data_IF_725762377930
#
_entry.id   IF_725762377930
#
_cell.length_a   1.000
_cell.length_b   1.000
_cell.length_c   1.000
_cell.angle_alpha   90.00
_cell.angle_beta   90.00
_cell.angle_gamma   90.00
#
_symmetry.space_group_name_H-M   'P 1'
#
loop_
_entity.id
_entity.type
_entity.pdbx_description
1 polymer ?
#
# COMPACT_ATOMS: atom_id res chain seq x y z
N UNK A 1 -15.45 -40.31 -43.68
CA UNK A 1 -14.86 -40.30 -42.25
C UNK A 1 -13.82 -40.56 -41.70
N UNK A 2 -12.25 -39.82 -42.12
CA UNK A 2 -11.20 -39.90 -42.08
C UNK A 2 -10.21 -39.19 -42.53
N UNK A 3 -10.60 -37.70 -42.24
CA UNK A 3 -10.10 -36.24 -42.90
C UNK A 3 -10.21 -35.27 -41.36
N UNK A 4 -10.71 -35.34 -41.07
CA UNK A 4 -11.23 -33.97 -39.63
C UNK A 4 -10.63 -34.35 -38.03
N UNK A 5 -9.44 -35.60 -38.12
CA UNK A 5 -8.32 -35.26 -36.80
C UNK A 5 -7.17 -35.01 -36.96
N UNK A 6 -6.64 -34.52 -37.85
CA UNK A 6 -5.08 -34.66 -38.13
C UNK A 6 -4.61 -32.75 -38.41
N UNK A 7 -5.89 -31.90 -37.63
CA UNK A 7 -5.28 -30.47 -37.35
C UNK A 7 -5.46 -30.13 -35.92
N UNK A 8 -5.47 -31.71 -34.85
CA UNK A 8 -5.63 -30.72 -33.56
C UNK A 8 -3.74 -31.07 -32.70
N UNK A 9 -2.73 -31.26 -33.82
CA UNK A 9 -1.42 -31.68 -33.13
C UNK A 9 -0.60 -30.83 -33.84
N UNK A 10 -0.73 -29.36 -33.84
CA UNK A 10 0.21 -28.16 -34.55
C UNK A 10 1.85 -28.20 -33.34
N UNK A 11 2.30 -28.99 -32.84
CA UNK A 11 3.57 -28.25 -31.89
C UNK A 11 4.01 -27.11 -31.42
N UNK A 12 3.93 -25.96 -33.09
CA UNK A 12 4.17 -25.00 -32.80
C UNK A 12 3.17 -24.06 -31.92
N UNK A 13 1.63 -24.29 -32.01
CA UNK A 13 0.52 -23.64 -31.03
C UNK A 13 1.37 -23.91 -29.94
N UNK A 14 2.32 -22.33 -29.52
CA UNK A 14 2.37 -22.19 -28.38
C UNK A 14 1.23 -21.78 -27.43
N UNK A 15 0.40 -22.32 -26.84
CA UNK A 15 -0.52 -21.54 -26.20
C UNK A 15 -0.19 -20.28 -25.34
N UNK A 16 -0.26 -19.27 -25.45
CA UNK A 16 0.44 -18.04 -24.85
C UNK A 16 -0.32 -18.35 -23.13
N UNK A 17 -0.93 -18.88 -22.62
CA UNK A 17 -2.19 -18.95 -22.00
C UNK A 17 -0.86 -20.08 -21.05
N UNK A 18 -0.19 -21.00 -21.36
CA UNK A 18 -0.06 -22.34 -20.82
C UNK A 18 2.07 -21.94 -20.39
N UNK A 19 1.88 -20.62 -20.58
CA UNK A 19 3.76 -20.03 -20.40
C UNK A 19 3.83 -19.03 -19.25
N UNK A 20 2.64 -18.67 -18.78
CA UNK A 20 2.52 -17.65 -17.77
C UNK A 20 2.45 -17.66 -16.19
N UNK A 21 2.37 -18.88 -15.98
CA UNK A 21 2.82 -19.68 -14.55
C UNK A 21 4.65 -20.37 -14.61
N UNK A 22 5.27 -18.54 -14.25
CA UNK A 22 6.77 -19.42 -13.43
C UNK A 22 6.69 -19.89 -12.57
N UNK A 23 6.62 -21.71 -12.66
CA UNK A 23 6.01 -22.26 -11.55
C UNK A 23 7.56 -21.98 -10.48
N UNK A 24 7.23 -21.13 -9.53
CA UNK A 24 8.12 -20.76 -8.35
C UNK A 24 8.20 -21.92 -7.31
N UNK A 25 9.04 -22.58 -7.45
CA UNK A 25 9.63 -23.22 -6.89
C UNK A 25 9.06 -23.23 -5.17
N UNK A 26 8.97 -24.26 -4.61
CA UNK A 26 8.96 -24.34 -3.32
C UNK A 26 9.77 -23.65 -2.40
N UNK A 27 10.91 -23.77 -3.27
CA UNK A 27 12.34 -23.37 -2.02
C UNK A 27 12.17 -21.61 -2.35
N UNK A 28 11.74 -21.23 -3.35
CA UNK A 28 11.67 -19.45 -3.48
C UNK A 28 10.31 -19.20 -2.52
N UNK A 29 9.61 -20.01 -2.08
CA UNK A 29 8.59 -19.64 -1.22
C UNK A 29 8.73 -19.49 -0.13
N UNK A 30 9.45 -20.41 0.25
CA UNK A 30 10.24 -20.78 1.72
C UNK A 30 11.32 -19.40 2.01
N UNK A 31 12.65 -19.33 0.92
CA UNK A 31 13.32 -18.29 0.95
C UNK A 31 12.57 -16.56 1.28
N UNK A 32 11.27 -16.89 0.45
CA UNK A 32 10.28 -15.60 0.34
C UNK A 32 10.15 -15.20 1.87
N UNK A 33 9.50 -15.90 2.21
CA UNK A 33 8.73 -16.24 3.79
C UNK A 33 9.89 -16.43 4.70
N UNK A 34 10.63 -16.97 5.09
CA UNK A 34 12.02 -16.80 5.60
C UNK A 34 12.79 -15.08 5.92
N UNK A 35 13.14 -14.68 4.44
CA UNK A 35 13.29 -12.97 4.20
C UNK A 35 12.09 -11.98 4.62
N UNK A 36 11.04 -12.35 4.09
CA UNK A 36 10.05 -11.17 5.01
C UNK A 36 9.54 -11.47 6.43
N UNK A 37 10.06 -12.84 7.04
CA UNK A 37 9.70 -12.91 8.45
C UNK A 37 11.39 -12.23 9.32
N UNK A 38 11.67 -12.58 8.54
CA UNK A 38 13.67 -12.27 9.51
C UNK A 38 13.45 -10.39 9.11
N UNK A 39 13.03 -9.62 7.74
CA UNK A 39 13.16 -8.31 7.61
C UNK A 39 12.11 -7.47 8.89
N UNK A 40 10.77 -8.52 8.98
CA UNK A 40 9.86 -8.42 10.14
C UNK A 40 10.26 -8.24 11.59
N UNK A 41 10.78 -8.99 11.77
CA UNK A 41 11.40 -9.17 12.94
C UNK A 41 12.69 -8.00 13.33
N UNK A 42 13.51 -7.92 11.94
CA UNK A 42 14.39 -6.40 12.00
C UNK A 42 13.75 -5.41 12.64
N UNK A 43 12.66 -5.18 11.49
CA UNK A 43 11.94 -4.03 12.01
C UNK A 43 11.28 -3.54 13.19
N UNK A 44 10.49 -4.79 13.53
CA UNK A 44 10.13 -4.71 15.18
C UNK A 44 11.87 -4.04 16.12
N UNK A 45 12.41 -5.19 15.85
CA UNK A 45 13.71 -5.27 16.58
C UNK A 45 14.24 -3.48 16.72
N UNK A 46 14.52 -3.08 15.48
CA UNK A 46 14.70 -1.59 15.30
C UNK A 46 14.16 -0.57 15.83
N UNK A 47 12.56 -0.77 16.38
CA UNK A 47 12.31 0.12 16.39
C UNK A 47 11.45 0.19 17.51
N UNK A 48 12.12 -0.85 18.89
CA UNK A 48 11.40 -1.12 20.03
C UNK A 48 11.27 0.21 20.94
N UNK A 49 11.97 1.15 20.57
CA UNK A 49 11.78 2.49 22.10
C UNK A 49 10.94 3.55 21.52
N UNK A 50 10.05 3.72 22.11
CA UNK A 50 9.08 4.31 22.02
C UNK A 50 9.86 6.20 21.96
N UNK A 51 10.82 5.99 21.31
CA UNK A 51 11.72 7.69 20.77
C UNK A 51 11.70 8.19 19.67
N UNK A 52 11.16 9.41 19.78
CA UNK A 52 10.82 9.87 18.54
C UNK A 52 12.25 9.60 17.56
N UNK A 53 11.77 9.35 16.24
CA UNK A 53 12.87 8.42 15.17
C UNK A 53 13.90 9.91 14.60
N UNK A 54 15.20 10.40 14.98
CA UNK A 54 15.24 11.51 14.11
C UNK A 54 15.89 11.52 12.94
N UNK A 55 15.62 12.36 11.82
CA UNK A 55 15.36 12.18 10.12
C UNK A 55 17.16 11.90 9.46
N UNK A 56 18.07 11.78 10.39
CA UNK A 56 18.67 10.80 9.58
C UNK A 56 18.87 9.50 9.88
N UNK A 57 18.38 9.34 10.72
CA UNK A 57 17.84 7.75 10.89
C UNK A 57 17.14 7.18 10.14
N UNK A 58 15.91 7.93 10.16
CA UNK A 58 14.60 7.12 9.40
C UNK A 58 15.42 7.47 7.88
N UNK A 59 15.81 7.91 7.59
CA UNK A 59 16.44 7.81 5.95
C UNK A 59 16.93 6.84 5.80
N UNK A 60 18.29 6.79 6.79
CA UNK A 60 18.90 5.46 7.00
C UNK A 60 18.50 4.13 6.65
N UNK A 61 17.12 4.01 7.57
CA UNK A 61 16.15 3.29 7.58
C UNK A 61 15.40 2.81 6.07
N UNK A 62 15.16 4.11 5.86
CA UNK A 62 14.69 3.58 4.16
C UNK A 62 15.35 3.26 3.18
N UNK A 63 16.55 4.09 3.59
CA UNK A 63 17.95 3.45 2.26
C UNK A 63 18.36 1.99 2.79
N UNK A 64 18.04 1.55 4.17
CA UNK A 64 18.35 0.23 4.79
C UNK A 64 17.58 -0.45 3.49
N UNK A 65 16.24 -0.38 3.63
CA UNK A 65 15.19 -1.02 3.17
C UNK A 65 14.76 -1.62 1.60
N UNK A 66 14.89 -0.32 0.98
CA UNK A 66 15.48 0.25 -0.70
C UNK A 66 16.52 -0.76 -1.22
N UNK A 67 17.55 -0.93 -0.18
CA UNK A 67 18.45 -2.20 -0.15
C UNK A 67 18.54 -3.59 -0.27
N UNK A 68 17.42 -3.55 0.59
CA UNK A 68 16.84 -5.41 0.83
C UNK A 68 16.29 -5.49 -0.23
N UNK A 69 15.18 -4.66 -0.48
CA UNK A 69 14.36 -4.80 -1.84
C UNK A 69 15.00 -5.23 -2.96
N UNK A 70 16.23 -4.25 -3.37
CA UNK A 70 17.43 -4.22 -4.37
C UNK A 70 18.04 -5.56 -4.75
N UNK A 71 18.59 -5.96 -3.46
CA UNK A 71 18.84 -7.43 -2.95
C UNK A 71 18.09 -8.61 -3.50
N UNK A 72 16.97 -8.51 -2.97
CA UNK A 72 16.11 -9.11 -3.53
C UNK A 72 15.79 -9.46 -4.53
N UNK A 73 16.12 -8.29 -5.95
CA UNK A 73 15.62 -8.31 -7.06
C UNK A 73 17.11 -8.93 -7.90
N UNK A 74 18.34 -8.67 -7.28
CA UNK A 74 19.40 -9.05 -7.53
C UNK A 74 19.30 -10.80 -7.37
N UNK A 75 18.72 -11.32 -6.16
CA UNK A 75 18.20 -12.84 -5.88
C UNK A 75 17.70 -13.43 -6.87
N UNK A 76 16.37 -12.60 -7.11
CA UNK A 76 15.15 -12.94 -8.18
C UNK A 76 15.82 -12.97 -9.80
N UNK A 77 16.75 -12.00 -10.17
CA UNK A 77 17.53 -11.97 -11.28
C UNK A 77 18.65 -12.95 -11.59
N UNK A 78 19.66 -13.53 -10.56
CA UNK A 78 20.41 -14.57 -10.57
C UNK A 78 19.61 -15.95 -10.41
N UNK A 79 18.28 -15.99 -10.43
CA UNK A 79 17.66 -17.33 -9.76
C UNK A 79 16.90 -18.12 -10.72
N UNK A 80 16.24 -16.82 -11.42
CA UNK A 80 15.40 -17.07 -12.43
C UNK A 80 15.63 -16.16 -13.88
N UNK A 81 15.67 -14.78 -14.09
CA UNK A 81 15.71 -14.02 -14.88
C UNK A 81 15.69 -12.49 -14.93
N UNK A 82 16.17 -11.93 -15.98
CA UNK A 82 16.13 -10.31 -15.60
C UNK A 82 14.40 -9.66 -15.55
N UNK A 83 13.92 -10.65 -16.60
CA UNK A 83 12.47 -10.46 -16.53
C UNK A 83 11.45 -10.44 -14.95
N UNK A 84 11.80 -11.47 -14.54
CA UNK A 84 11.05 -11.59 -13.03
C UNK A 84 11.87 -10.48 -11.82
N UNK A 85 12.89 -10.15 -12.13
CA UNK A 85 13.63 -9.07 -11.18
C UNK A 85 12.44 -7.82 -11.91
N UNK A 86 12.43 -7.91 -12.83
CA UNK A 86 11.89 -6.43 -13.71
C UNK A 86 10.32 -6.60 -13.34
N UNK A 87 9.64 -7.58 -13.15
CA UNK A 87 8.33 -7.84 -12.68
C UNK A 87 8.26 -7.25 -11.59
N UNK A 88 9.30 -7.81 -10.62
CA UNK A 88 8.99 -7.29 -9.01
C UNK A 88 9.62 -6.05 -8.75
N UNK A 89 10.70 -4.97 -9.39
CA UNK A 89 11.06 -3.83 -9.93
C UNK A 89 9.51 -2.98 -10.01
N UNK A 90 9.03 -3.23 -11.11
CA UNK A 90 8.33 -2.67 -11.44
C UNK A 90 7.22 -2.25 -10.38
N UNK A 91 6.33 -3.36 -9.91
CA UNK A 91 5.43 -3.44 -8.86
C UNK A 91 6.13 -2.94 -7.30
N UNK A 92 7.28 -2.96 -7.27
CA UNK A 92 7.73 -2.87 -5.94
C UNK A 92 7.85 -1.43 -6.44
N UNK A 93 8.38 -0.63 -7.18
CA UNK A 93 8.35 0.96 -7.46
C UNK A 93 6.76 1.80 -7.60
N UNK A 94 6.09 0.65 -8.05
CA UNK A 94 4.67 1.62 -8.43
C UNK A 94 4.22 1.58 -6.47
N UNK A 95 4.49 0.14 -6.11
CA UNK A 95 3.85 0.26 -4.72
C UNK A 95 4.12 1.32 -3.67
N UNK A 96 5.61 1.59 -3.99
CA UNK A 96 5.94 2.94 -3.05
C UNK A 96 5.53 4.23 -3.86
N UNK A 97 5.05 4.80 -4.75
CA UNK A 97 4.60 5.62 -5.55
C UNK A 97 3.10 5.47 -4.54
N UNK A 98 2.21 4.42 -4.49
CA UNK A 98 0.97 4.85 -3.94
C UNK A 98 1.19 4.66 -2.82
N UNK A 99 1.94 4.41 -1.76
CA UNK A 99 2.39 4.11 -0.84
C UNK A 99 2.50 5.48 -0.30
N UNK A 100 3.32 6.68 -0.85
CA UNK A 100 3.41 7.75 -0.27
C UNK A 100 2.01 8.91 -0.06
N UNK A 101 1.04 8.48 -0.84
CA UNK A 101 -0.09 9.02 -1.06
C UNK A 101 -0.85 8.50 0.24
N UNK A 102 -0.95 7.31 0.77
CA UNK A 102 -1.39 6.73 1.93
C UNK A 102 -0.56 7.46 2.79
N UNK A 103 0.85 7.51 3.30
CA UNK A 103 1.66 7.74 4.31
C UNK A 103 0.55 9.72 4.62
N UNK A 104 0.59 10.40 3.08
CA UNK A 104 -0.11 11.74 3.39
C UNK A 104 -1.28 11.45 4.09
N UNK A 105 -2.05 10.72 3.69
CA UNK A 105 -3.75 10.64 4.33
C UNK A 105 -3.51 9.36 6.41
N UNK A 106 -2.03 9.40 6.51
CA UNK A 106 -2.14 8.86 7.84
C UNK A 106 -1.35 10.08 8.29
N UNK A 107 -0.56 10.87 7.42
CA UNK A 107 -0.63 12.39 8.42
C UNK A 107 -1.70 12.87 8.81
N UNK A 108 -2.61 13.10 7.97
CA UNK A 108 -3.94 14.19 8.43
C UNK A 108 -4.75 13.53 9.11
N UNK A 109 -4.50 11.77 9.61
CA UNK A 109 -5.21 11.47 10.81
C UNK A 109 -4.45 11.77 11.97
N UNK A 110 -3.45 11.71 11.58
CA UNK A 110 -2.58 11.82 13.09
C UNK A 110 -2.83 13.49 13.93
N UNK A 111 -3.22 14.03 12.66
CA UNK A 111 -3.40 15.65 12.80
C UNK A 111 -4.70 15.73 13.68
N UNK A 112 -5.36 15.27 12.86
CA UNK A 112 -6.56 15.54 13.61
C UNK A 112 -6.87 14.84 15.17
N UNK A 113 -6.16 13.42 14.91
CA UNK A 113 -6.25 13.06 16.35
C UNK A 113 -5.36 13.44 17.41
N UNK A 114 -4.65 14.82 16.92
CA UNK A 114 -3.38 15.25 17.71
C UNK A 114 -2.53 14.27 18.68
N UNK A 115 -2.30 12.93 17.82
CA UNK A 115 -1.37 12.23 18.55
C UNK A 115 -0.18 12.57 18.22
N UNK A 116 0.95 12.73 19.72
CA UNK A 116 1.90 12.72 19.82
C UNK A 116 3.25 11.55 18.97
N UNK A 117 3.88 12.30 18.47
CA UNK A 117 4.90 11.40 17.29
C UNK A 117 5.47 9.78 18.07
N UNK A 118 5.89 9.93 19.40
CA UNK A 118 6.18 9.28 20.45
C UNK A 118 4.88 7.65 20.45
N UNK A 119 3.36 8.00 19.82
CA UNK A 119 2.92 6.99 20.16
C UNK A 119 2.60 6.99 18.26
N UNK A 120 2.89 7.97 17.70
CA UNK A 120 2.88 7.27 15.67
C UNK A 120 3.27 6.01 15.81
N UNK A 121 4.47 5.57 16.25
CA UNK A 121 5.24 4.37 15.74
C UNK A 121 4.24 3.41 16.34
N UNK A 122 3.37 2.90 17.27
CA UNK A 122 2.62 2.21 17.80
C UNK A 122 1.79 2.22 16.99
N UNK A 123 1.30 2.99 16.39
CA UNK A 123 -0.27 2.84 15.29
C UNK A 123 0.25 2.65 14.24
N UNK A 124 1.51 3.16 13.83
CA UNK A 124 2.26 2.51 12.31
C UNK A 124 2.29 1.19 12.63
N UNK A 125 2.68 0.47 13.53
CA UNK A 125 3.52 -0.94 14.03
C UNK A 125 2.27 -1.58 13.49
N UNK A 126 0.89 -1.13 13.75
CA UNK A 126 -0.41 -2.21 14.06
C UNK A 126 -0.82 -2.09 12.86
N UNK A 127 -0.75 -0.80 12.44
CA UNK A 127 -1.26 -0.69 10.89
C UNK A 127 -0.42 -1.22 9.67
N UNK A 128 0.97 -1.41 9.51
CA UNK A 128 1.99 -2.26 8.41
C UNK A 128 1.31 -3.64 9.11
N UNK A 129 1.20 -4.22 10.37
CA UNK A 129 0.87 -5.80 10.36
C UNK A 129 -0.70 -5.94 9.55
N UNK A 130 -1.83 -4.72 9.92
CA UNK A 130 -3.14 -4.81 9.39
C UNK A 130 -2.60 -4.90 7.81
N UNK A 131 -1.71 -4.17 7.48
CA UNK A 131 -2.12 -4.15 5.74
C UNK A 131 -0.99 -4.94 5.51
N UNK A 132 -0.34 -5.93 5.73
CA UNK A 132 0.03 -7.08 5.61
C UNK A 132 -1.04 -8.53 5.32
N UNK A 133 -1.86 -8.14 6.69
CA UNK A 133 -3.12 -9.26 6.43
C UNK A 133 -4.16 -8.77 5.23
N UNK A 134 -4.14 -7.41 5.16
CA UNK A 134 -5.21 -7.09 3.89
C UNK A 134 -4.90 -7.76 2.99
N UNK A 135 -3.58 -7.17 2.64
CA UNK A 135 -3.15 -7.23 1.20
C UNK A 135 -2.76 -8.64 0.91
N UNK A 136 -2.42 -9.32 1.62
CA UNK A 136 -2.50 -10.85 1.55
C UNK A 136 -3.49 -11.56 0.58
N UNK A 137 -4.50 -11.11 1.52
CA UNK A 137 -6.00 -11.44 0.77
C UNK A 137 -6.37 -11.00 -0.37
N UNK A 138 -6.05 -9.91 -0.68
CA UNK A 138 -6.38 -8.95 -1.85
C UNK A 138 -5.60 -9.07 -2.81
N UNK A 139 -4.55 -9.63 -2.59
CA UNK A 139 -3.49 -9.97 -3.67
C UNK A 139 -4.24 -11.94 -4.02
N UNK A 140 -4.54 -12.30 -3.19
CA UNK A 140 -4.77 -13.96 -3.56
C UNK A 140 -6.43 -13.57 -3.93
N UNK A 141 -6.87 -12.67 -3.98
CA UNK A 141 -7.95 -12.73 -4.82
C UNK A 141 -8.21 -12.15 -5.65
N UNK A 142 -7.62 -11.16 -5.97
CA UNK A 142 -7.49 -10.60 -7.15
C UNK A 142 -6.91 -11.15 -8.44
N UNK A 143 -5.94 -12.01 -8.02
CA UNK A 143 -4.94 -12.74 -8.44
C UNK A 143 -5.82 -13.86 -9.03
N UNK A 144 -6.72 -14.24 -8.42
CA UNK A 144 -7.54 -15.36 -8.79
C UNK A 144 -9.09 -14.86 -9.59
N UNK A 145 -9.21 -13.70 -9.30
CA UNK A 145 -10.42 -13.21 -10.40
C UNK A 145 -9.74 -12.96 -11.82
N UNK A 146 -8.38 -12.27 -11.63
CA UNK A 146 -7.54 -12.27 -13.13
C UNK A 146 -7.73 -13.29 -13.63
N UNK A 147 -7.42 -14.70 -13.22
CA UNK A 147 -7.27 -15.87 -13.98
C UNK A 147 -8.38 -16.25 -14.48
N UNK A 148 -9.72 -15.08 -14.45
CA UNK A 148 -10.63 -15.40 -15.35
C UNK A 148 -10.87 -14.87 -16.33
N UNK A 149 -9.89 -14.04 -17.02
CA UNK A 149 -9.65 -13.92 -18.26
C UNK A 149 -9.95 -12.13 -18.63
N UNK A 150 -10.22 -12.31 -20.17
CA UNK A 150 -10.06 -10.43 -20.38
C UNK A 150 -10.85 -9.76 -20.02
N UNK A 151 -12.22 -10.08 -19.70
CA UNK A 151 -13.29 -9.20 -19.26
C UNK A 151 -12.96 -8.53 -17.92
N UNK A 152 -12.39 -9.38 -16.60
CA UNK A 152 -11.79 -9.78 -15.73
C UNK A 152 -10.86 -8.13 -15.56
N UNK A 153 -9.86 -8.33 -16.36
CA UNK A 153 -8.67 -7.40 -17.03
C UNK A 153 -9.14 -6.10 -17.58
N UNK A 154 -10.58 -6.01 -18.29
CA UNK A 154 -10.52 -4.64 -18.62
C UNK A 154 -11.68 -4.10 -16.82
N UNK A 155 -12.12 -5.38 -16.55
CA UNK A 155 -12.83 -4.43 -15.16
C UNK A 155 -12.38 -3.62 -14.21
N UNK A 156 -10.59 -4.67 -13.83
CA UNK A 156 -9.62 -3.84 -13.32
C UNK A 156 -9.15 -2.61 -14.04
N UNK A 157 -9.09 -2.49 -15.37
CA UNK A 157 -8.43 -1.67 -16.28
C UNK A 157 -9.69 0.04 -15.69
N UNK A 158 -10.59 -0.26 -15.49
CA UNK A 158 -11.63 0.64 -15.57
C UNK A 158 -11.31 1.46 -13.67
N UNK A 159 -11.35 0.36 -12.90
CA UNK A 159 -11.74 0.92 -11.76
C UNK A 159 -10.11 0.99 -11.57
N UNK A 160 -8.75 1.00 -11.94
CA UNK A 160 -7.95 1.30 -11.44
C UNK A 160 -8.11 2.90 -12.42
N UNK A 161 -8.58 3.84 -13.68
CA UNK A 161 -8.72 4.42 -14.18
C UNK A 161 -9.73 5.27 -13.81
N UNK A 162 -11.25 4.46 -12.58
CA UNK A 162 -11.60 5.19 -12.23
C UNK A 162 -11.43 6.02 -10.65
N UNK A 163 -10.21 5.58 -10.15
CA UNK A 163 -9.13 6.03 -9.11
C UNK A 163 -8.54 7.38 -9.46
N UNK A 164 -7.87 7.10 -10.30
CA UNK A 164 -6.94 8.25 -11.12
C UNK A 164 -7.84 9.67 -11.13
N UNK A 165 -9.01 9.09 -11.73
CA UNK A 165 -10.27 10.32 -12.05
C UNK A 165 -10.00 10.63 -10.78
N UNK A 166 -10.79 9.73 -9.54
CA UNK A 166 -11.16 10.40 -8.40
C UNK A 166 -10.00 11.50 -7.76
N UNK A 167 -8.63 10.70 -7.72
CA UNK A 167 -7.54 11.08 -7.48
C UNK A 167 -7.38 12.98 -7.92
N UNK A 168 -7.42 13.00 -9.25
CA UNK A 168 -7.56 14.20 -9.57
C UNK A 168 -8.65 15.19 -9.17
N UNK A 169 -9.92 14.70 -9.33
CA UNK A 169 -11.15 15.52 -8.29
C UNK A 169 -10.78 15.90 -6.90
N UNK A 170 -10.14 14.99 -6.02
CA UNK A 170 -10.00 15.50 -4.84
C UNK A 170 -9.29 16.85 -4.47
N UNK A 171 -8.33 17.30 -5.50
CA UNK A 171 -7.67 18.18 -5.42
C UNK A 171 -8.27 19.50 -5.34
N UNK A 172 -9.39 19.73 -6.01
CA UNK A 172 -10.42 20.73 -6.22
C UNK A 172 -11.18 20.98 -4.51
N UNK A 173 -10.99 20.38 -3.49
CA UNK A 173 -11.57 19.99 -2.50
C UNK A 173 -10.60 20.15 -0.92
N UNK A 174 -9.56 20.67 -1.21
CA UNK A 174 -8.24 20.31 -0.35
C UNK A 174 -8.37 21.48 0.72
N UNK A 175 -9.07 22.40 0.35
CA UNK A 175 -9.42 23.02 1.38
C UNK A 175 -10.60 23.16 2.53
N UNK A 176 -11.38 22.38 2.62
CA UNK A 176 -12.29 21.42 3.65
C UNK A 176 -11.76 20.69 4.73
N UNK A 177 -12.43 21.34 5.59
CA UNK A 177 -11.45 20.78 7.32
C UNK A 177 -11.48 18.82 6.70
N UNK A 178 -10.45 18.18 6.96
CA UNK A 178 -10.48 17.26 6.93
C UNK A 178 -11.30 16.40 8.46
N UNK A 179 -12.78 16.37 8.37
CA UNK A 179 -13.48 16.05 9.31
C UNK A 179 -13.44 13.91 9.38
N UNK A 180 -12.96 13.73 10.16
CA UNK A 180 -12.84 12.09 10.15
C UNK A 180 -14.02 11.54 11.51
N UNK A 181 -14.39 12.52 11.71
CA UNK A 181 -15.95 12.05 12.73
C UNK A 181 -17.07 11.58 11.61
N UNK A 182 -17.55 11.93 10.54
CA UNK A 182 -18.35 11.28 9.77
C UNK A 182 -17.38 9.79 8.78
N UNK A 183 -16.14 9.48 9.45
CA UNK A 183 -15.79 8.28 8.81
C UNK A 183 -16.42 7.14 9.02
N UNK A 184 -16.57 6.04 8.58
CA UNK A 184 -17.41 4.61 8.04
C UNK A 184 -16.36 4.07 10.01
N UNK A 185 -15.24 4.04 9.93
CA UNK A 185 -14.88 3.23 11.04
C UNK A 185 -14.96 3.98 12.42
N UNK A 186 -14.92 5.15 12.35
CA UNK A 186 -15.02 6.19 13.48
C UNK A 186 -16.65 6.13 13.98
N UNK A 187 -17.71 5.84 12.98
CA UNK A 187 -18.54 5.71 13.67
C UNK A 187 -19.25 3.81 14.03
N UNK A 188 -18.11 3.02 13.54
CA UNK A 188 -18.88 1.54 13.87
C UNK A 188 -17.92 1.67 14.91
N UNK A 189 -17.17 1.88 15.20
CA UNK A 189 -15.67 2.10 16.38
C UNK A 189 -16.82 2.52 17.61
N UNK A 190 -17.90 3.84 17.41
CA UNK A 190 -18.13 4.30 18.38
C UNK A 190 -19.45 3.71 18.12
N UNK A 191 -19.81 3.02 17.41
CA UNK A 191 -21.68 2.09 17.91
C UNK A 191 -21.20 0.89 18.68
N UNK A 192 -20.17 -0.01 18.64
CA UNK A 192 -19.50 -1.33 18.93
C UNK A 192 -19.05 -0.77 20.88
N UNK A 193 -18.08 0.27 20.44
CA UNK A 193 -17.58 0.12 21.52
C UNK A 193 -17.28 1.56 22.22
N UNK A 194 -18.03 1.63 23.36
CA UNK A 194 -17.69 3.01 24.54
C UNK A 194 -16.04 3.51 24.12
N UNK A 195 -16.49 4.93 23.81
CA UNK A 195 -15.00 5.38 23.48
C UNK A 195 -14.59 6.71 24.98
N UNK A 196 -13.51 6.64 25.24
CA UNK A 196 -12.82 7.26 26.18
C UNK A 196 -12.33 8.21 25.64
N UNK A 197 -12.75 9.61 25.44
CA UNK A 197 -12.08 10.64 24.70
C UNK A 197 -10.98 11.25 24.81
N UNK A 198 -10.01 10.86 25.67
CA UNK A 198 -8.47 11.30 25.98
C UNK A 198 -7.41 10.49 25.40
N UNK A 199 -5.82 10.16 25.43
CA UNK A 199 -5.34 9.90 25.39
C UNK A 199 -4.83 9.14 26.76
N UNK A 200 -4.92 7.91 26.94
CA UNK A 200 -4.44 7.37 28.36
C UNK A 200 -3.02 6.68 27.90
N UNK A 201 -1.72 7.32 27.67
CA UNK A 201 -0.61 6.76 27.09
C UNK A 201 -0.40 6.31 25.89
N UNK A 202 0.11 4.98 25.87
CA UNK A 202 0.14 4.18 24.89
C UNK A 202 -1.20 3.11 24.39
N UNK A 203 -2.17 2.81 25.30
CA UNK A 203 -3.05 2.60 25.10
C UNK A 203 -3.92 3.10 24.10
N UNK A 204 -4.74 1.46 23.47
CA UNK A 204 -5.21 1.31 22.86
C UNK A 204 -6.51 1.16 23.24
N UNK A 205 -6.70 0.54 24.14
CA UNK A 205 -7.71 0.17 25.09
C UNK A 205 -7.61 0.03 26.53
N UNK A 206 -8.82 0.78 27.46
CA UNK A 206 -8.41 0.85 28.78
C UNK A 206 -9.65 0.34 29.65
N UNK A 207 -9.31 -0.57 30.69
CA UNK A 207 -10.53 -0.83 32.04
C UNK A 207 -11.26 0.01 32.13
N UNK A 208 -12.22 -0.31 32.59
CA UNK A 208 -13.07 0.99 33.57
C UNK A 208 -12.43 1.17 34.63
N UNK A 209 -11.58 0.24 35.64
CA UNK A 209 -11.11 0.49 36.55
C UNK A 209 -9.85 1.79 36.48
N UNK A 210 -9.19 1.65 35.40
CA UNK A 210 -8.12 2.95 34.58
C UNK A 210 -9.43 3.88 34.28
N UNK A 211 -10.19 3.96 33.62
CA UNK A 211 -11.25 4.99 33.34
C UNK A 211 -11.62 5.97 34.72
N UNK A 212 -12.10 5.25 35.73
CA UNK A 212 -12.21 5.69 36.79
C UNK A 212 -11.41 6.55 37.86
N UNK A 213 -9.81 6.16 37.43
CA UNK A 213 -8.49 6.77 38.15
C UNK A 213 -8.26 7.92 37.37
N UNK A 214 -8.75 7.73 35.81
CA UNK A 214 -8.16 9.02 34.81
C UNK A 214 -9.49 10.23 35.32
N UNK A 215 -10.45 10.08 35.80
CA UNK A 215 -11.50 10.90 35.57
C UNK A 215 -11.60 11.72 36.87
N UNK A 216 -10.69 11.21 38.03
CA UNK A 216 -10.12 11.84 39.33
C UNK A 216 -9.70 12.92 38.75
N UNK A 217 -8.64 12.84 37.60
CA UNK A 217 -7.74 13.63 37.40
C UNK A 217 -8.23 15.19 36.98
N UNK A 218 -7.84 16.69 37.32
CA UNK A 218 -8.28 17.51 37.48
C UNK A 218 -8.57 17.83 35.99
N UNK A 219 -7.29 17.27 35.30
CA UNK A 219 -7.70 17.77 33.88
C UNK A 219 -8.59 17.09 33.18
N UNK A 220 -9.29 16.33 33.82
CA UNK A 220 -10.55 15.37 33.19
C UNK A 220 -12.19 15.40 34.04
N UNK A 221 -11.81 16.92 34.63
CA UNK A 221 -13.19 17.19 35.32
C UNK A 221 -13.94 18.17 34.55
N UNK A 222 -14.93 17.22 34.92
CA UNK A 222 -16.43 17.66 33.83
C UNK A 222 -16.57 16.21 32.65
N UNK A 223 -15.36 15.60 32.33
CA UNK A 223 -16.24 14.63 31.63
C UNK A 223 -17.78 13.34 31.54
N UNK A 224 -18.21 13.99 30.86
CA UNK A 224 -19.22 12.62 31.00
C UNK A 224 -19.18 11.50 30.10
N UNK A 225 -18.54 10.36 30.35
CA UNK A 225 -19.25 9.36 29.61
C UNK A 225 -20.28 8.81 29.09
N UNK A 226 -20.76 8.86 27.39
CA UNK A 226 -21.98 8.66 27.12
C UNK A 226 -22.30 7.44 27.11
N UNK A 227 -21.53 6.58 27.55
CA UNK A 227 -21.75 5.24 27.42
C UNK A 227 -20.50 4.37 28.44
N UNK A 228 -21.12 3.05 29.30
CA UNK A 228 -20.27 2.63 29.88
C UNK A 228 -20.02 0.87 29.54
N UNK A 229 -18.97 0.50 30.04
CA UNK A 229 -18.82 -0.95 29.78
C UNK A 229 -17.21 -1.31 30.42
N UNK A 230 -16.69 -2.59 30.04
CA UNK A 230 -15.98 -2.77 31.01
C UNK A 230 -14.61 -2.53 30.37
N UNK A 231 -14.77 -2.11 29.01
CA UNK A 231 -13.63 -1.94 27.88
C UNK A 231 -13.84 -0.51 27.34
N UNK A 232 -12.57 0.15 27.52
CA UNK A 232 -13.22 1.38 26.36
C UNK A 232 -11.99 1.83 25.58
N UNK A 233 -12.29 1.99 24.30
CA UNK A 233 -11.30 2.57 22.98
C UNK A 233 -10.85 3.71 23.24
N UNK A 234 -9.72 3.57 22.95
CA UNK A 234 -8.97 5.39 23.33
C UNK A 234 -8.60 5.89 21.71
N UNK A 235 -8.66 7.78 21.61
CA UNK A 235 -8.63 8.07 20.33
C UNK A 235 -7.51 7.22 19.43
N UNK A 236 -6.30 6.77 20.35
CA UNK A 236 -5.16 5.97 19.50
C UNK A 236 -5.78 4.56 18.94
N UNK A 237 -6.74 3.96 19.15
CA UNK A 237 -7.54 2.96 18.88
C UNK A 237 -8.31 3.39 17.15
N UNK A 238 -8.88 5.02 17.30
CA UNK A 238 -9.91 5.13 16.59
C UNK A 238 -9.31 5.47 15.19
N UNK A 239 -7.80 6.29 15.60
CA UNK A 239 -6.82 6.67 14.53
C UNK A 239 -6.49 5.31 13.93
N UNK A 240 -5.79 4.20 14.99
CA UNK A 240 -5.45 2.71 13.79
C UNK A 240 -6.97 2.19 13.30
N UNK A 241 -8.26 2.62 13.31
CA UNK A 241 -9.11 2.13 12.89
C UNK A 241 -9.44 2.69 11.42
N UNK A 242 -9.44 3.84 11.77
CA UNK A 242 -9.39 4.46 10.80
C UNK A 242 -8.20 4.56 9.35
N UNK A 243 -6.84 4.60 9.87
CA UNK A 243 -5.79 4.07 9.12
C UNK A 243 -5.73 2.52 8.46
N UNK A 244 -6.34 1.54 8.95
CA UNK A 244 -6.55 0.49 8.80
C UNK A 244 -7.90 0.02 7.49
N UNK A 245 -9.22 0.71 7.89
CA UNK A 245 -10.12 1.16 6.82
C UNK A 245 -9.45 2.00 5.52
N UNK A 246 -9.00 2.73 5.59
CA UNK A 246 -8.19 3.57 5.03
C UNK A 246 -7.01 2.92 4.02
N UNK A 247 -6.33 2.22 4.25
CA UNK A 247 -5.45 1.12 3.66
C UNK A 247 -6.32 0.26 3.20
N UNK A 248 -7.55 -0.52 3.62
CA UNK A 248 -8.10 -1.61 3.12
C UNK A 248 -8.89 -0.61 1.65
N UNK A 249 -9.38 0.52 1.72
CA UNK A 249 -9.51 1.25 0.55
C UNK A 249 -8.87 1.87 -0.71
N UNK A 250 -7.25 1.52 -0.22
CA UNK A 250 -6.17 1.80 -1.24
C UNK A 250 -5.85 0.49 -1.97
N UNK A 251 -5.94 -0.38 -1.16
CA UNK A 251 -5.88 -1.75 -1.74
C UNK A 251 -6.91 -1.99 -2.84
N UNK A 252 -8.01 -1.50 -2.90
CA UNK A 252 -8.79 -1.79 -4.15
C UNK A 252 -8.27 -1.69 -5.02
N UNK A 253 -7.42 -0.06 -4.91
CA UNK A 253 -6.63 0.75 -6.11
C UNK A 253 -5.27 -0.11 -6.41
N UNK A 254 -4.60 -0.17 -5.55
CA UNK A 254 -3.18 -0.79 -5.88
C UNK A 254 -3.16 -2.09 -6.02
N UNK A 255 -3.70 -3.13 -5.46
CA UNK A 255 -3.76 -4.60 -5.72
C UNK A 255 -4.35 -5.09 -7.31
N UNK A 256 -5.30 -4.42 -8.09
CA UNK A 256 -5.09 -4.83 -9.37
C UNK A 256 -4.50 -3.78 -10.13
N UNK A 257 -3.48 -2.49 -9.82
CA UNK A 257 -2.55 -2.16 -10.42
C UNK A 257 -1.25 -2.85 -10.14
N UNK A 258 -1.23 -3.31 -9.20
CA UNK A 258 0.12 -4.15 -9.11
C UNK A 258 0.26 -5.63 -9.77
N UNK A 259 -0.84 -6.20 -9.57
CA UNK A 259 -1.30 -7.55 -10.46
C UNK A 259 -1.23 -7.31 -11.88
N UNK A 260 -1.62 -5.85 -12.52
CA UNK A 260 -1.46 -5.48 -13.82
C UNK A 260 0.43 -5.56 -14.28
N UNK A 261 0.90 -5.15 -13.55
CA UNK A 261 2.62 -4.89 -14.08
C UNK A 261 2.82 -6.62 -13.89
N UNK A 262 2.61 -7.50 -13.03
CA UNK A 262 2.92 -8.75 -12.67
C UNK A 262 2.00 -10.00 -12.57
N UNK A 263 1.57 -11.03 -13.29
CA UNK A 263 0.36 -11.96 -13.11
C UNK A 263 0.66 -12.95 -11.58
N UNK A 264 2.06 -12.92 -11.84
CA UNK A 264 2.57 -14.51 -10.87
C UNK A 264 2.30 -13.62 -9.56
N UNK A 265 1.52 -14.32 -8.45
CA UNK A 265 0.99 -14.20 -7.18
C UNK A 265 2.35 -14.01 -5.45
N UNK A 266 3.15 -14.42 -6.12
CA UNK A 266 4.26 -14.56 -5.05
C UNK A 266 5.39 -12.77 -5.65
N UNK A 267 5.40 -12.67 -6.85
CA UNK A 267 6.04 -11.67 -7.36
C UNK A 267 5.48 -9.95 -6.90
N UNK A 268 3.99 -10.36 -6.81
CA UNK A 268 2.75 -9.20 -6.54
C UNK A 268 3.04 -9.03 -5.17
N UNK A 269 3.30 -10.11 -4.34
CA UNK A 269 2.85 -10.11 -2.75
C UNK A 269 4.17 -9.99 -2.18
N UNK A 270 5.49 -10.05 -2.65
CA UNK A 270 6.80 -9.88 -2.63
C UNK A 270 7.28 -8.52 -2.79
N UNK A 271 6.56 -7.46 -3.77
CA UNK A 271 6.97 -6.33 -4.35
C UNK A 271 5.88 -5.56 -2.88
N UNK A 272 4.94 -6.22 -2.39
CA UNK A 272 4.00 -5.09 -1.67
C UNK A 272 4.71 -4.90 -0.50
N UNK A 273 4.95 -6.70 0.02
CA UNK A 273 5.53 -6.52 1.93
C UNK A 273 6.78 -5.74 1.81
N UNK A 274 7.79 -5.83 0.65
CA UNK A 274 9.05 -5.02 0.59
C UNK A 274 8.39 -3.62 0.77
N UNK A 275 7.83 -3.43 -0.07
CA UNK A 275 6.96 -1.84 0.07
C UNK A 275 6.90 -1.26 1.36
N UNK A 276 5.73 -2.20 1.80
CA UNK A 276 5.12 -1.88 3.58
C UNK A 276 6.56 -2.04 4.79
N UNK A 277 7.19 -2.80 4.63
CA UNK A 277 8.15 -2.94 5.34
C UNK A 277 8.99 -1.65 5.48
N UNK A 278 9.31 -0.62 4.47
CA UNK A 278 9.92 0.38 4.37
C UNK A 278 8.86 1.76 5.35
N UNK A 279 7.27 1.39 5.30
CA UNK A 279 6.52 2.68 5.30
C UNK A 279 7.13 3.17 6.77
N UNK A 280 7.11 2.72 7.97
CA UNK A 280 7.53 3.47 8.90
C UNK A 280 8.83 4.47 9.07
N UNK A 281 9.83 4.00 8.68
CA UNK A 281 11.03 5.24 8.22
C UNK A 281 10.65 6.17 7.33
N UNK A 282 9.79 5.78 6.25
CA UNK A 282 9.25 6.66 5.47
C UNK A 282 8.56 7.55 5.45
N UNK A 283 7.74 7.20 6.61
CA UNK A 283 6.53 8.02 7.00
C UNK A 283 7.48 9.27 7.66
N UNK A 284 8.93 9.30 8.27
CA UNK A 284 9.15 10.29 9.57
C UNK A 284 9.85 11.21 8.25
N UNK A 285 10.04 10.48 7.00
CA UNK A 285 11.42 11.09 5.70
C UNK A 285 10.50 11.90 5.49
N UNK A 286 9.14 11.75 5.19
CA UNK A 286 7.79 12.42 3.92
C UNK A 286 7.19 13.23 5.30
N UNK A 287 7.15 13.21 6.52
CA UNK A 287 6.51 14.62 7.31
C UNK A 287 7.56 15.25 7.64
N UNK A 288 9.01 15.20 7.57
CA UNK A 288 10.05 15.75 7.10
C UNK A 288 10.29 16.94 6.10
N UNK A 289 10.03 16.17 4.92
CA UNK A 289 9.79 16.70 3.38
C UNK A 289 8.62 16.92 3.14
N UNK A 290 7.26 17.23 3.61
CA UNK A 290 6.12 17.49 3.29
C UNK A 290 5.88 18.58 1.73
N UNK A 291 6.86 19.57 2.24
CA UNK A 291 6.61 20.86 1.73
C UNK A 291 7.41 20.30 0.37
N UNK A 292 8.00 19.57 0.09
CA UNK A 292 9.08 19.32 -1.20
C UNK A 292 8.39 18.10 -2.10
N UNK A 293 7.16 17.64 -1.99
CA UNK A 293 7.04 16.40 -2.73
C UNK A 293 5.37 16.48 -2.83
N UNK A 294 5.33 17.76 -3.33
CA UNK A 294 3.87 18.35 -3.86
C UNK A 294 3.53 17.72 -5.78
N UNK A 295 4.43 17.32 -6.01
CA UNK A 295 4.59 17.14 -7.66
C UNK A 295 4.49 15.66 -7.71
N UNK A 296 4.77 14.58 -6.82
CA UNK A 296 4.75 13.08 -6.38
C UNK A 296 3.17 12.88 -6.68
N UNK A 297 1.90 13.32 -6.26
CA UNK A 297 0.59 12.87 -5.83
C UNK A 297 0.20 13.08 -7.38
N UNK A 298 0.98 13.96 -8.62
CA UNK A 298 0.68 14.05 -10.16
C UNK A 298 0.96 13.10 -10.57
N UNK A 299 2.40 12.59 -10.20
CA UNK A 299 2.99 11.37 -10.85
C UNK A 299 2.63 9.95 -10.67
N UNK A 300 1.75 9.70 -9.52
CA UNK A 300 0.72 8.82 -9.37
C UNK A 300 0.09 8.84 -9.92
N UNK A 301 -1.32 10.02 -9.79
CA UNK A 301 -2.39 9.84 -11.03
C UNK A 301 -1.84 9.46 -12.02
N UNK A 302 -0.76 10.15 -12.69
CA UNK A 302 -0.14 10.00 -14.00
C UNK A 302 0.12 8.17 -14.71
N UNK A 303 0.74 7.21 -13.48
CA UNK A 303 0.88 6.09 -13.46
C UNK A 303 -0.73 5.40 -13.22
N UNK A 304 -1.68 5.42 -12.14
CA UNK A 304 -2.71 4.96 -12.39
C UNK A 304 -3.23 4.92 -13.74
N UNK A 305 -3.51 6.16 -14.37
CA UNK A 305 -3.84 6.25 -15.93
C UNK A 305 -2.69 5.35 -16.91
N UNK A 306 -1.78 5.32 -16.92
CA UNK A 306 -0.75 4.10 -17.59
C UNK A 306 -1.32 2.59 -17.48
N UNK A 307 -1.37 2.70 -16.30
CA UNK A 307 -1.85 0.70 -15.88
C UNK A 307 -2.89 0.68 -16.16
N UNK A 308 -3.77 1.81 -16.16
CA UNK A 308 -5.53 1.68 -16.57
C UNK A 308 -5.19 1.45 -17.86
N UNK A 309 -4.51 2.26 -18.95
CA UNK A 309 -3.99 1.94 -20.14
C UNK A 309 -3.47 0.59 -20.70
N UNK A 310 -2.51 0.22 -19.95
CA UNK A 310 -2.09 -1.05 -20.41
C UNK A 310 -2.61 -2.10 -20.36
N UNK A 311 -3.78 -2.27 -18.80
CA UNK A 311 -4.66 -3.27 -18.94
C UNK A 311 -5.65 -3.13 -19.79
N UNK A 312 -6.24 -2.21 -20.51
CA UNK A 312 -7.13 -1.94 -21.17
C UNK A 312 -7.26 -2.02 -22.66
N UNK A 313 -5.56 -1.67 -23.07
CA UNK A 313 -4.70 -2.63 -24.03
C UNK A 313 -4.23 -4.00 -23.89
N UNK A 314 -4.24 -4.33 -23.18
CA UNK A 314 -4.06 -6.08 -23.23
C UNK A 314 -5.00 -6.75 -23.32
N UNK A 315 -6.70 -6.45 -22.29
CA UNK A 315 -7.70 -6.88 -22.39
C UNK A 315 -8.11 -6.96 -24.01
N UNK A 316 -8.26 -5.18 -24.26
CA UNK A 316 -8.49 -5.17 -25.81
C UNK A 316 -7.86 -6.42 -27.00
N UNK A 317 -6.82 -6.88 -26.73
CA UNK A 317 -5.70 -7.62 -27.37
C UNK A 317 -6.64 -8.82 -27.58
N UNK A 318 -6.87 -9.34 -26.42
CA UNK A 318 -7.57 -10.80 -26.08
C UNK A 318 -9.04 -10.63 -26.68
N UNK A 319 -9.75 -10.03 -26.18
CA UNK A 319 -11.56 -9.83 -27.03
C UNK A 319 -11.12 -9.00 -28.03
N UNK A 320 -10.70 -8.60 -28.83
CA UNK A 320 -10.93 -7.82 -29.93
C UNK A 320 -10.33 -8.03 -30.86
N UNK A 321 -8.98 -8.79 -30.81
CA UNK A 321 -7.75 -8.85 -31.29
C UNK A 321 -7.47 -7.80 -31.92
N UNK A 322 -7.58 -6.41 -31.41
CA UNK A 322 -6.53 -5.65 -31.64
C UNK A 322 -6.16 -4.90 -30.23
N UNK A 323 -5.42 -4.03 -30.13
CA UNK A 323 -4.32 -3.82 -28.51
C UNK A 323 -3.17 -3.40 -29.05
N UNK A 324 -2.76 -3.44 -27.85
CA UNK A 324 -0.75 -3.31 -27.36
C UNK A 324 -0.66 -4.00 -26.48
N UNK A 325 0.48 -5.25 -26.76
CA UNK A 325 1.53 -5.86 -25.22
C UNK A 325 2.21 -4.71 -24.92
N UNK A 326 2.46 -4.17 -23.56
CA UNK A 326 3.66 -3.42 -23.27
C UNK A 326 4.52 -4.56 -22.52
N UNK A 327 5.66 -4.01 -23.02
CA UNK A 327 6.94 -5.62 -22.21
C UNK A 327 6.99 -4.95 -20.94
N UNK A 328 7.60 -6.09 -19.75
CA UNK A 328 8.09 -5.25 -18.51
C UNK A 328 9.12 -4.58 -18.42
N UNK A 329 9.92 -4.65 -19.42
CA UNK A 329 10.79 -4.12 -19.55
C UNK A 329 10.63 -2.13 -19.64
N UNK A 330 9.85 -1.96 -20.99
CA UNK A 330 9.17 -0.98 -21.24
C UNK A 330 8.13 -0.45 -20.05
N UNK A 331 7.41 -1.05 -19.38
CA UNK A 331 6.75 -0.64 -18.12
C UNK A 331 7.54 0.04 -17.02
N UNK A 332 8.33 -0.72 -17.07
CA UNK A 332 9.44 -0.15 -15.47
C UNK A 332 10.14 0.67 -15.50
N UNK A 333 10.29 1.06 -17.13
CA UNK A 333 11.14 2.26 -17.58
C UNK A 333 10.33 3.32 -17.48
N UNK A 334 8.60 3.11 -18.14
CA UNK A 334 8.05 4.31 -17.92
C UNK A 334 7.77 4.53 -16.42
N UNK A 335 7.35 3.60 -15.64
CA UNK A 335 7.15 3.46 -14.34
C UNK A 335 8.58 4.97 -13.23
N UNK A 336 9.66 4.13 -13.45
CA UNK A 336 10.59 4.76 -13.38
C UNK A 336 10.94 6.34 -13.77
N UNK A 337 11.01 6.48 -15.24
CA UNK A 337 10.70 7.69 -15.59
C UNK A 337 9.39 8.99 -14.97
N UNK A 338 8.62 8.47 -14.84
CA UNK A 338 6.86 9.36 -14.41
C UNK A 338 7.60 9.38 -12.59
N UNK A 339 8.04 8.69 -12.17
CA UNK A 339 8.54 8.62 -10.60
C UNK A 339 9.39 9.61 -10.80
N UNK A 340 10.75 9.54 -11.60
CA UNK A 340 11.37 10.53 -11.12
C UNK A 340 11.78 12.17 -11.63
N UNK A 341 10.89 12.16 -12.89
CA UNK A 341 10.14 13.54 -13.28
C UNK A 341 9.67 13.85 -12.10
N UNK A 342 8.23 13.05 -11.26
CA UNK A 342 7.84 13.61 -10.07
C UNK A 342 8.68 14.35 -8.70
N UNK A 343 9.72 13.28 -8.56
CA UNK A 343 10.71 13.76 -7.68
C UNK A 343 11.02 14.61 -8.23
N UNK A 344 11.53 15.12 -9.51
CA UNK A 344 12.52 16.11 -9.63
C UNK A 344 12.03 17.45 -9.75
N UNK A 345 10.99 17.17 -10.52
CA UNK A 345 9.72 18.45 -10.56
C UNK A 345 9.53 18.76 -8.80
N UNK A 346 9.23 17.99 -7.89
CA UNK A 346 9.21 18.54 -6.80
C UNK A 346 10.13 19.36 -6.07
N UNK A 347 11.49 18.97 -6.66
CA UNK A 347 12.87 19.68 -6.25
C UNK A 347 12.85 21.11 -6.87
N UNK A 348 12.88 20.87 -8.35
CA UNK A 348 13.16 22.10 -9.03
C UNK A 348 11.59 23.35 -8.81
N UNK A 349 10.51 22.83 -8.73
CA UNK A 349 9.73 23.35 -8.16
C UNK A 349 8.40 23.73 -6.74
N UNK A 350 9.61 23.88 -6.01
CA UNK A 350 8.73 23.83 -4.46
C UNK A 350 7.59 24.82 -4.29
N UNK A 351 6.87 24.48 -3.82
CA UNK A 351 5.45 25.19 -3.05
C UNK A 351 5.98 26.57 -2.44
N UNK A 352 5.12 27.64 -3.42
CA UNK A 352 5.85 29.20 -2.82
C UNK A 352 5.38 28.75 -1.42
N UNK A 353 6.12 29.22 -0.34
CA UNK A 353 5.83 29.36 1.39
C UNK A 353 4.59 30.75 0.91
N UNK A 354 3.31 30.17 1.09
CA UNK A 354 2.34 31.06 1.35
C UNK A 354 2.59 31.58 2.95
#
# INVERSE_FOLDING_TARGET
MSAANSELENPNVVDPLANTHIGLETETVIIFCVLAVVAFCVDIWAHRADKPIALKAAIGWTVFWICVAMGFAGFLNYHFNGEVASLFLAGYLFEQALSVDNLFVMMAIFAWFQVPERYCHRVLYWGVLGAIVFRLIFVLIGTSLFALGPIVEFIFALMVAGSGVMMLRKKDESDSNNDFSSHIAYKAVRFFIPVFPRLVGHNFFVSQTHVNEELKKPENAGLVLKRHGPWFATPLFLCLAIIETTDVMFAFDSVPAVIAVSREPLIVYSAMIFAVLGLRSMYFVLDAMRQYLIHLEKAVTILLFFIAFKLAAGASLHLFGFGLDISVYTSLAVIAVILGLGIAASFIFPAKKK
#
